data_IF_835023152312
#
_entry.id   IF_835023152312
#
_cell.length_a   1.000
_cell.length_b   1.000
_cell.length_c   1.000
_cell.angle_alpha   90.00
_cell.angle_beta   90.00
_cell.angle_gamma   90.00
#
_symmetry.space_group_name_H-M   'P 1'
#
loop_
_entity.id
_entity.type
_entity.pdbx_description
1 polymer ?
#
# COMPACT_ATOMS: atom_id res chain seq x y z
N UNK A 1 -11.91 -5.73 19.30
CA UNK A 1 -11.88 -5.28 18.17
C UNK A 1 -10.21 -4.84 18.27
N UNK A 2 -9.67 -5.24 17.00
CA UNK A 2 -8.14 -4.87 16.95
C UNK A 2 -8.20 -3.20 16.45
N UNK A 3 -7.51 -2.69 17.10
CA UNK A 3 -6.93 -1.13 17.35
C UNK A 3 -5.97 -0.97 16.06
N UNK A 4 -6.08 0.45 15.43
CA UNK A 4 -4.94 0.75 14.30
C UNK A 4 -3.33 0.33 14.92
N UNK A 5 -3.24 0.69 15.83
CA UNK A 5 -2.23 0.32 16.48
C UNK A 5 -1.65 -0.81 16.83
N UNK A 6 -2.41 -1.96 16.99
CA UNK A 6 -1.83 -3.16 17.29
C UNK A 6 -2.12 -3.59 15.70
N UNK A 7 -2.64 -2.80 14.45
CA UNK A 7 -2.64 -3.67 13.27
C UNK A 7 -1.44 -3.10 12.44
N UNK A 8 -1.00 -1.65 12.85
CA UNK A 8 0.53 -0.95 12.14
C UNK A 8 1.33 -2.24 13.33
N UNK A 9 1.44 -1.98 14.48
CA UNK A 9 2.01 -3.49 14.31
C UNK A 9 2.53 -4.84 14.17
N UNK A 10 1.61 -5.26 14.24
CA UNK A 10 1.25 -6.31 12.92
C UNK A 10 2.11 -5.92 11.94
N UNK A 11 1.48 -5.06 10.94
CA UNK A 11 2.36 -4.82 9.80
C UNK A 11 4.03 -4.58 9.81
N UNK A 12 4.22 -3.82 10.98
CA UNK A 12 5.41 -3.59 10.52
C UNK A 12 6.51 -5.02 11.59
N UNK A 13 6.10 -5.74 11.95
CA UNK A 13 6.32 -7.22 11.85
C UNK A 13 6.94 -7.68 10.78
N UNK A 14 5.69 -8.16 10.25
CA UNK A 14 5.36 -8.88 8.88
C UNK A 14 6.64 -8.92 7.85
N UNK A 15 6.99 -6.96 7.45
CA UNK A 15 7.77 -6.68 7.07
C UNK A 15 8.96 -6.32 7.31
N UNK A 16 9.45 -6.34 8.54
CA UNK A 16 10.47 -5.73 9.02
C UNK A 16 11.91 -6.37 8.12
N UNK A 17 11.74 -7.67 7.33
CA UNK A 17 12.98 -7.64 7.06
C UNK A 17 12.87 -7.82 5.64
N UNK A 18 12.43 -6.74 4.86
CA UNK A 18 12.45 -6.31 3.69
C UNK A 18 13.27 -5.27 3.88
N UNK A 19 14.39 -5.77 2.93
CA UNK A 19 15.75 -4.55 2.60
C UNK A 19 15.34 -3.75 1.04
N UNK A 20 14.98 -2.83 1.70
CA UNK A 20 15.07 -1.52 0.64
C UNK A 20 15.83 -1.32 -0.44
N UNK A 21 15.35 -1.88 -1.94
CA UNK A 21 15.56 -2.48 -3.19
C UNK A 21 16.86 -1.23 -3.55
N UNK A 22 17.87 -1.50 -4.24
CA UNK A 22 18.29 -0.54 -4.83
C UNK A 22 17.72 0.54 -5.80
N UNK A 23 17.29 -0.21 -6.07
CA UNK A 23 16.10 0.75 -7.27
C UNK A 23 14.70 0.44 -7.22
N UNK A 24 13.54 0.90 -6.79
CA UNK A 24 12.75 0.94 -7.37
C UNK A 24 11.54 0.53 -8.19
N UNK A 25 11.91 0.88 -9.57
CA UNK A 25 11.57 0.74 -11.02
C UNK A 25 12.35 0.62 -11.82
N UNK A 26 12.23 0.11 -13.16
CA UNK A 26 12.83 0.18 -14.29
C UNK A 26 13.55 1.71 -14.37
N UNK A 27 14.41 1.95 -13.62
CA UNK A 27 14.60 3.95 -13.97
C UNK A 27 15.63 3.98 -15.77
N UNK A 28 15.87 3.21 -16.04
CA UNK A 28 16.07 3.41 -17.44
C UNK A 28 14.86 3.68 -18.80
N UNK A 29 13.85 3.32 -18.25
CA UNK A 29 12.61 3.13 -19.41
C UNK A 29 12.42 4.50 -19.89
N UNK A 30 12.16 5.25 -19.02
CA UNK A 30 11.62 7.02 -19.30
C UNK A 30 12.73 7.75 -17.93
N UNK A 31 11.95 9.16 -18.27
CA UNK A 31 12.49 10.13 -17.52
C UNK A 31 11.21 9.78 -16.34
N UNK A 32 10.29 9.82 -16.21
CA UNK A 32 9.19 9.40 -15.40
C UNK A 32 9.68 8.37 -14.33
N UNK A 33 10.15 7.09 -14.94
CA UNK A 33 10.44 6.32 -14.38
C UNK A 33 12.03 6.36 -13.57
N UNK A 34 12.68 7.14 -13.99
CA UNK A 34 13.67 7.75 -13.39
C UNK A 34 13.32 8.68 -12.35
N UNK A 35 12.67 9.51 -12.41
CA UNK A 35 12.39 10.50 -11.26
C UNK A 35 11.32 9.90 -10.09
N UNK A 36 10.64 8.41 -10.27
CA UNK A 36 9.78 7.86 -9.33
C UNK A 36 11.00 7.41 -8.45
N UNK A 37 11.79 6.45 -9.12
CA UNK A 37 13.03 5.80 -8.46
C UNK A 37 13.84 6.83 -7.76
N UNK A 38 14.26 7.70 -8.30
CA UNK A 38 14.72 8.74 -7.46
C UNK A 38 14.16 9.39 -6.55
N UNK A 39 12.51 9.59 -6.30
CA UNK A 39 12.09 9.85 -5.29
C UNK A 39 11.36 8.68 -4.24
N UNK A 40 11.63 7.60 -4.90
CA UNK A 40 11.56 6.67 -3.59
C UNK A 40 12.56 6.37 -2.96
N UNK A 41 13.87 6.23 -3.46
CA UNK A 41 15.68 6.03 -3.42
C UNK A 41 15.98 7.31 -2.09
N UNK A 42 15.54 8.35 -2.55
CA UNK A 42 15.76 9.38 -1.36
C UNK A 42 15.10 9.84 -0.35
N UNK A 43 14.31 8.55 0.12
CA UNK A 43 13.48 8.34 1.49
C UNK A 43 13.38 7.20 1.54
N UNK A 44 13.05 6.72 3.02
CA UNK A 44 12.85 5.40 3.97
C UNK A 44 11.53 5.82 4.65
N UNK A 45 11.29 4.24 5.13
CA UNK A 45 10.23 4.07 5.69
C UNK A 45 9.56 5.47 7.15
N UNK A 46 10.87 6.11 7.66
CA UNK A 46 10.79 6.93 8.82
C UNK A 46 10.44 8.32 7.98
N UNK A 47 10.95 8.41 7.16
CA UNK A 47 10.95 10.00 6.93
C UNK A 47 10.28 9.88 5.31
N UNK A 48 9.35 8.97 4.79
CA UNK A 48 8.60 8.95 3.60
C UNK A 48 7.29 9.69 3.73
N UNK A 49 6.65 10.84 3.11
CA UNK A 49 5.86 11.23 3.76
C UNK A 49 4.37 11.27 2.42
N UNK A 50 3.35 11.59 2.56
CA UNK A 50 2.12 11.68 1.80
C UNK A 50 2.34 12.59 0.56
N UNK A 51 2.89 13.43 0.86
CA UNK A 51 3.09 14.71 -0.34
C UNK A 51 3.98 13.65 -1.37
N UNK A 52 4.70 12.80 -1.28
CA UNK A 52 5.28 12.33 -2.21
C UNK A 52 5.05 11.08 -2.85
N UNK A 53 4.03 10.34 -2.42
CA UNK A 53 3.20 9.51 -2.81
C UNK A 53 1.66 9.62 -2.98
N UNK A 54 1.04 10.78 -2.09
CA UNK A 54 -0.51 10.62 -2.11
C UNK A 54 -0.91 11.60 -3.54
N UNK A 55 -0.14 11.67 -4.71
CA UNK A 55 -0.72 12.16 -6.23
C UNK A 55 -1.30 10.86 -7.03
N UNK A 56 -2.72 10.17 -7.43
CA UNK A 56 -2.97 9.17 -8.19
C UNK A 56 -2.43 9.61 -9.38
N UNK A 57 -2.26 11.17 -9.84
CA UNK A 57 -2.04 11.34 -11.31
C UNK A 57 -0.37 11.22 -11.65
N UNK A 58 0.60 11.07 -10.38
CA UNK A 58 2.03 10.91 -10.22
C UNK A 58 2.17 10.14 -8.88
N UNK A 59 1.95 8.86 -9.39
CA UNK A 59 2.09 7.76 -8.24
C UNK A 59 3.62 7.00 -8.33
N UNK A 60 4.27 7.62 -7.42
CA UNK A 60 5.71 6.62 -8.22
C UNK A 60 5.37 5.11 -7.69
N UNK A 61 4.24 4.76 -7.03
CA UNK A 61 4.67 3.41 -6.63
C UNK A 61 4.00 2.24 -7.67
N UNK A 62 3.25 3.36 -8.40
CA UNK A 62 2.30 2.72 -9.93
C UNK A 62 3.23 1.32 -10.44
N UNK A 63 4.76 1.75 -10.73
CA UNK A 63 5.72 1.17 -11.57
C UNK A 63 6.67 0.61 -10.61
N UNK A 64 6.21 0.45 -9.16
CA UNK A 64 7.45 0.02 -8.10
C UNK A 64 7.29 -1.47 -8.19
N UNK A 65 8.31 -2.17 -8.39
CA UNK A 65 8.58 -3.86 -7.75
C UNK A 65 7.95 -4.13 -6.72
N UNK A 66 8.01 -5.71 -6.77
CA UNK A 66 6.90 -5.65 -5.67
C UNK A 66 7.84 -5.99 -4.28
N UNK A 67 9.03 -6.09 -4.08
CA UNK A 67 9.83 -5.85 -3.19
C UNK A 67 10.21 -4.48 -2.76
N UNK A 68 10.18 -3.19 -3.81
CA UNK A 68 9.68 -1.94 -3.17
C UNK A 68 8.30 -1.47 -2.96
N UNK A 69 7.02 -2.21 -3.11
CA UNK A 69 6.07 -1.50 -2.64
C UNK A 69 5.99 -2.48 -1.20
N UNK A 70 6.56 -3.86 -0.71
CA UNK A 70 6.39 -4.34 0.01
C UNK A 70 7.54 -3.82 1.22
N UNK A 71 8.40 -3.14 0.99
CA UNK A 71 9.62 -2.20 1.78
C UNK A 71 8.59 -1.20 2.33
N UNK A 72 8.04 -0.17 1.22
CA UNK A 72 7.12 1.38 1.81
C UNK A 72 5.63 0.59 2.47
N UNK A 73 5.36 -0.54 2.37
CA UNK A 73 3.49 -1.13 2.45
C UNK A 73 3.85 -0.51 4.33
N UNK A 74 4.50 -0.61 5.59
CA UNK A 74 4.16 -0.28 7.04
C UNK A 74 3.45 1.31 7.01
N UNK A 75 4.29 2.23 6.19
CA UNK A 75 4.68 3.44 5.84
C UNK A 75 2.71 3.68 5.13
N UNK A 76 3.04 3.25 3.84
CA UNK A 76 1.35 3.05 3.41
C UNK A 76 0.31 3.20 3.89
N UNK A 77 0.31 2.06 4.86
CA UNK A 77 -0.44 1.63 5.90
C UNK A 77 -0.90 2.48 6.77
N UNK A 78 -0.09 3.30 7.44
CA UNK A 78 -0.29 4.64 8.43
C UNK A 78 -1.10 5.84 7.58
N UNK A 79 -0.65 5.71 6.29
CA UNK A 79 -1.52 6.92 5.58
C UNK A 79 -2.44 6.31 5.23
N UNK A 80 -3.05 5.19 4.59
CA UNK A 80 -4.47 4.50 4.52
C UNK A 80 -5.18 4.37 6.26
N UNK A 81 -4.64 4.28 7.32
CA UNK A 81 -5.10 4.68 8.71
C UNK A 81 -5.27 5.73 9.21
N UNK A 82 -4.82 7.08 8.83
CA UNK A 82 -4.58 8.08 8.89
C UNK A 82 -6.37 9.04 8.44
N UNK A 83 -6.73 9.97 8.94
CA UNK A 83 -7.60 10.90 8.26
C UNK A 83 -7.94 11.64 7.24
N UNK A 84 -7.90 11.55 5.75
CA UNK A 84 -8.02 12.16 4.88
C UNK A 84 -7.68 13.42 5.03
N UNK A 85 -6.36 13.72 3.66
CA UNK A 85 -5.86 15.01 3.60
C UNK A 85 -6.46 15.75 2.95
N UNK A 86 -6.69 16.88 3.40
CA UNK A 86 -7.59 18.14 2.46
C UNK A 86 -7.08 17.92 0.69
N UNK A 87 -5.80 17.68 0.71
CA UNK A 87 -4.95 18.17 -0.33
C UNK A 87 -4.99 16.67 -0.96
N UNK A 88 -5.15 15.32 -0.93
CA UNK A 88 -4.88 13.90 -1.64
C UNK A 88 -5.93 13.37 -0.84
N UNK A 89 -6.93 13.52 -0.32
CA UNK A 89 -8.02 12.86 -0.37
C UNK A 89 -7.43 11.85 0.87
N UNK A 90 -7.93 10.40 0.71
CA UNK A 90 -7.70 9.32 1.60
C UNK A 90 -7.10 8.32 0.83
N UNK A 91 -5.84 8.21 1.66
CA UNK A 91 -4.46 7.08 0.47
C UNK A 91 -4.77 6.17 0.81
N UNK A 92 -6.12 5.53 1.68
CA UNK A 92 -6.96 4.13 1.56
C UNK A 92 -7.26 3.62 0.22
N UNK A 93 -7.42 4.49 -0.81
CA UNK A 93 -7.70 4.22 -2.26
C UNK A 93 -6.83 4.05 -3.23
N UNK A 94 -5.79 4.83 -2.96
CA UNK A 94 -4.44 4.36 -3.71
C UNK A 94 -3.89 3.23 -3.22
N UNK A 95 -3.87 2.54 -1.82
CA UNK A 95 -3.47 1.64 -1.01
C UNK A 95 -4.11 0.42 -1.99
N UNK A 96 -5.49 0.32 -2.26
CA UNK A 96 -6.50 -0.63 -2.37
C UNK A 96 -6.43 -0.46 -3.88
N UNK A 97 -5.76 0.53 -5.01
CA UNK A 97 -5.41 -0.02 -6.05
C UNK A 97 -4.22 -0.91 -6.05
N UNK A 98 -2.93 -0.64 -5.33
CA UNK A 98 -1.86 -1.34 -5.20
C UNK A 98 -2.38 -2.69 -4.54
N UNK A 99 -3.16 -2.86 -3.90
CA UNK A 99 -3.33 -4.46 -3.59
C UNK A 99 -4.36 -5.19 -4.33
N UNK A 100 -5.10 -4.84 -5.06
CA UNK A 100 -6.08 -5.45 -5.79
C UNK A 100 -5.81 -5.84 -7.51
N UNK A 101 -4.72 -4.76 -8.05
CA UNK A 101 -4.50 -4.56 -9.63
C UNK A 101 -4.00 -5.81 -9.85
N UNK A 102 -4.37 -6.86 -10.77
CA UNK A 102 -3.93 -7.84 -11.85
C UNK A 102 -4.41 -8.70 -10.80
N UNK A 103 -5.34 -8.87 -10.22
CA UNK A 103 -6.13 -9.92 -8.57
C UNK A 103 -5.17 -10.78 -8.80
N UNK A 104 -5.88 -12.24 -8.96
CA UNK A 104 -4.31 -13.89 -8.94
C UNK A 104 -3.14 -13.26 -9.33
N UNK A 105 -2.64 -12.51 -10.06
CA UNK A 105 -1.57 -11.66 -10.63
C UNK A 105 -1.22 -10.59 -9.84
N UNK A 106 -1.64 -9.97 -8.80
CA UNK A 106 -0.81 -9.27 -8.03
C UNK A 106 0.45 -9.15 -7.78
N UNK A 107 1.34 -8.20 -7.87
CA UNK A 107 2.87 -8.44 -8.14
C UNK A 107 3.10 -8.70 -6.49
N UNK A 108 2.45 -8.02 -5.57
CA UNK A 108 3.13 -7.84 -4.50
C UNK A 108 2.01 -9.19 -3.40
N UNK A 109 0.89 -9.24 -4.26
CA UNK A 109 0.55 -10.74 -3.71
C UNK A 109 1.35 -12.29 -3.74
N UNK A 110 1.30 -12.24 -5.06
CA UNK A 110 2.60 -13.41 -5.36
C UNK A 110 3.73 -12.98 -4.70
N UNK A 111 4.26 -11.78 -3.89
CA UNK A 111 5.53 -11.90 -3.66
C UNK A 111 5.68 -12.40 -2.36
N UNK A 112 4.49 -11.81 -1.77
CA UNK A 112 4.34 -11.98 0.38
C UNK A 112 4.79 -13.41 0.75
N UNK A 113 5.06 -13.50 1.63
CA UNK A 113 5.02 -15.07 2.09
C UNK A 113 3.41 -15.09 2.87
N UNK A 114 3.19 -16.17 3.41
CA UNK A 114 1.41 -16.18 3.53
C UNK A 114 2.16 -15.56 5.10
N UNK A 115 2.61 -15.24 5.98
CA UNK A 115 2.51 -14.32 7.40
C UNK A 115 2.44 -12.90 6.75
N UNK A 116 2.62 -12.25 5.66
CA UNK A 116 2.54 -11.14 5.21
C UNK A 116 1.33 -10.88 4.66
N UNK A 117 0.53 -12.11 3.40
CA UNK A 117 -0.63 -12.15 3.36
C UNK A 117 -1.45 -12.15 4.33
N UNK A 118 -1.41 -12.51 5.46
CA UNK A 118 -2.15 -12.58 6.70
C UNK A 118 -2.10 -11.42 7.11
N UNK A 119 -1.24 -10.40 7.35
CA UNK A 119 -1.43 -9.41 7.87
C UNK A 119 -2.34 -8.36 7.21
N UNK A 120 -1.52 -8.42 5.67
CA UNK A 120 -2.50 -7.48 4.74
C UNK A 120 -4.07 -7.97 5.10
N UNK A 121 -4.21 -9.17 5.02
CA UNK A 121 -6.15 -9.36 5.06
C UNK A 121 -6.34 -8.84 6.18
N UNK A 122 -5.33 -9.13 7.18
CA UNK A 122 -6.23 -8.93 8.53
C UNK A 122 -6.67 -6.58 8.39
N UNK A 123 -5.53 -6.13 8.00
CA UNK A 123 -5.58 -4.73 7.52
C UNK A 123 -6.72 -4.34 6.67
N UNK A 124 -7.37 -5.19 5.99
CA UNK A 124 -8.23 -4.99 4.88
C UNK A 124 -9.66 -5.31 5.57
N UNK A 125 -9.97 -6.53 6.21
CA UNK A 125 -10.53 -6.73 7.41
C UNK A 125 -11.23 -5.51 8.47
N UNK A 126 -9.59 -5.04 8.85
CA UNK A 126 -10.00 -3.62 9.60
C UNK A 126 -10.83 -2.50 9.08
N UNK A 127 -10.57 -2.46 8.16
CA UNK A 127 -10.84 -1.11 6.96
C UNK A 127 -12.21 -1.10 6.80
N UNK A 128 -12.59 -2.44 6.16
CA UNK A 128 -13.75 -2.75 6.34
C UNK A 128 -14.90 -2.50 7.62
N UNK A 129 -14.36 -2.85 8.87
CA UNK A 129 -14.70 -2.78 9.86
C UNK A 129 -15.15 -1.51 10.53
N UNK A 130 -13.69 -1.01 9.99
CA UNK A 130 -13.87 0.49 11.04
C UNK A 130 -14.23 1.76 10.44
N UNK A 131 -14.06 1.51 8.49
CA UNK A 131 -14.32 2.50 7.69
C UNK A 131 -15.12 2.42 6.65
N UNK A 132 -16.02 1.67 6.72
CA UNK A 132 -17.15 1.11 5.67
C UNK A 132 -18.08 2.54 5.26
N UNK A 133 -18.22 3.49 6.30
CA UNK A 133 -18.72 4.96 6.30
C UNK A 133 -17.72 5.81 5.36
N UNK A 134 -16.91 5.88 5.23
CA UNK A 134 -15.81 6.33 4.27
C UNK A 134 -16.45 6.31 3.13
N UNK A 135 -16.54 5.08 2.96
CA UNK A 135 -16.71 4.22 1.52
C UNK A 135 -17.72 4.04 1.02
N UNK A 136 -18.98 4.46 1.77
CA UNK A 136 -20.59 4.48 1.69
C UNK A 136 -20.80 5.21 0.34
N UNK A 137 -21.51 4.49 -0.97
CA UNK A 137 -21.75 5.19 -2.39
C UNK A 137 -20.41 5.44 -3.30
N UNK A 138 -19.18 4.90 -3.02
CA UNK A 138 -18.23 5.19 -3.64
C UNK A 138 -17.86 3.60 -4.41
N UNK A 139 -17.08 3.86 -5.93
CA UNK A 139 -16.47 2.80 -6.34
C UNK A 139 -15.48 1.79 -5.92
N UNK A 140 -15.21 3.14 -4.57
CA UNK A 140 -13.81 1.94 -3.78
C UNK A 140 -14.71 0.90 -2.66
N UNK A 141 -15.63 0.71 -2.18
CA UNK A 141 -16.56 0.16 -1.91
C UNK A 141 -16.06 -1.40 -2.55
N UNK A 142 -16.21 -1.54 -4.05
CA UNK A 142 -16.56 -2.71 -4.18
C UNK A 142 -14.52 -3.00 -4.66
N UNK A 143 -13.73 -2.34 -4.44
CA UNK A 143 -12.53 -2.44 -4.55
C UNK A 143 -11.99 -3.15 -3.32
N UNK A 144 -12.12 -2.44 -1.90
CA UNK A 144 -12.28 -3.12 -0.53
C UNK A 144 -12.78 -4.24 -0.87
N UNK A 145 -13.76 -4.85 -1.13
CA UNK A 145 -14.17 -6.18 -0.78
C UNK A 145 -13.80 -7.24 -1.72
N UNK A 146 -13.15 -6.22 -3.16
CA UNK A 146 -12.32 -7.60 -4.29
C UNK A 146 -10.72 -7.89 -3.52
N UNK A 147 -9.80 -6.62 -3.01
CA UNK A 147 -8.63 -6.75 -2.23
C UNK A 147 -8.78 -7.67 -1.00
N UNK A 148 -10.08 -7.71 -0.05
CA UNK A 148 -10.21 -8.38 0.94
C UNK A 148 -10.50 -10.21 0.36
N UNK A 149 -11.16 -10.13 -0.77
CA UNK A 149 -11.67 -11.37 -1.41
C UNK A 149 -10.42 -11.85 -1.69
N UNK A 150 -9.30 -11.04 -2.14
CA UNK A 150 -8.34 -11.49 -3.00
C UNK A 150 -7.10 -11.86 -1.72
N UNK A 151 -6.75 -11.28 -0.46
CA UNK A 151 -6.09 -11.62 0.07
C UNK A 151 -6.42 -12.62 1.57
N UNK A 152 -7.75 -12.81 1.49
CA UNK A 152 -8.37 -13.48 2.50
C UNK A 152 -8.10 -14.99 2.21
N UNK A 153 -7.72 -15.29 0.71
CA UNK A 153 -7.58 -16.32 0.34
C UNK A 153 -6.07 -17.36 0.51
N UNK A 154 -5.42 -16.52 1.43
CA UNK A 154 -4.22 -17.02 1.44
C UNK A 154 -3.50 -17.77 2.51
#
# INVERSE_FOLDING_TARGET
MTSDADLIARIDAAFADIGKPEHFTDYRHCCECAEHDETLRSHDRDNLELRHVGNPGWDPLCFSSAQGLAYYLPTLVRFALAPPSRKYGWYADQLLFHLSSGGAWNQLYCYCTSEQRRAVAALLAHLVETRTEAFDGFPEEDRLLQAHALWSAA
#
